data_IF_709505122949
#
_entry.id   IF_709505122949
#
_cell.length_a   1.000
_cell.length_b   1.000
_cell.length_c   1.000
_cell.angle_alpha   90.00
_cell.angle_beta   90.00
_cell.angle_gamma   90.00
#
_symmetry.space_group_name_H-M   'P 1'
#
loop_
_entity.id
_entity.type
_entity.pdbx_description
1 polymer ?
#
# COMPACT_ATOMS: atom_id res chain seq x y z
N UNK A 1 21.92 9.11 -44.37
CA UNK A 1 22.36 8.22 -43.79
C UNK A 1 22.57 8.19 -42.37
N UNK A 2 23.00 9.37 -41.97
CA UNK A 2 23.18 9.24 -40.19
C UNK A 2 21.61 9.99 -39.19
N UNK A 3 20.61 9.90 -40.01
CA UNK A 3 19.50 10.10 -40.04
C UNK A 3 18.66 8.96 -38.92
N UNK A 4 18.89 7.99 -39.13
CA UNK A 4 18.26 6.58 -38.19
C UNK A 4 19.00 6.31 -36.87
N UNK A 5 19.71 6.79 -36.61
CA UNK A 5 21.05 6.27 -35.48
C UNK A 5 20.20 7.53 -34.04
N UNK A 6 19.66 8.65 -34.33
CA UNK A 6 18.91 9.42 -33.65
C UNK A 6 17.74 9.28 -32.93
N UNK A 7 16.97 7.53 -33.58
CA UNK A 7 15.06 7.46 -33.42
C UNK A 7 15.67 6.02 -32.04
N UNK A 8 16.76 5.64 -32.36
CA UNK A 8 16.88 4.33 -31.52
C UNK A 8 17.22 4.17 -30.13
N UNK A 9 17.92 5.80 -30.00
CA UNK A 9 18.56 6.25 -28.88
C UNK A 9 17.39 6.26 -27.90
N UNK A 10 16.07 6.91 -27.97
CA UNK A 10 15.61 7.13 -26.44
C UNK A 10 14.91 5.63 -26.24
N UNK A 11 14.63 4.94 -26.91
CA UNK A 11 14.04 3.70 -26.35
C UNK A 11 14.65 2.72 -25.19
N UNK A 12 16.12 3.05 -24.75
CA UNK A 12 16.77 2.66 -24.07
C UNK A 12 17.16 3.30 -22.62
N UNK A 13 15.93 4.56 -22.67
CA UNK A 13 15.69 4.75 -21.08
C UNK A 13 14.37 3.73 -20.19
N UNK A 14 14.83 2.54 -20.39
CA UNK A 14 14.22 1.65 -19.75
C UNK A 14 13.85 2.02 -18.44
N UNK A 15 12.71 2.86 -17.72
CA UNK A 15 13.17 3.07 -16.53
C UNK A 15 13.30 1.58 -15.47
N UNK A 16 14.50 1.77 -15.12
CA UNK A 16 14.52 0.77 -13.82
C UNK A 16 14.01 0.61 -12.73
N UNK A 17 12.61 -0.27 -12.59
CA UNK A 17 12.18 0.00 -11.38
C UNK A 17 12.68 -0.93 -10.01
N UNK A 18 12.73 -0.01 -9.07
CA UNK A 18 13.17 -0.80 -8.00
C UNK A 18 12.60 -2.16 -7.25
N UNK A 19 13.95 -2.82 -6.70
CA UNK A 19 12.88 -4.25 -6.02
C UNK A 19 11.64 -3.96 -5.32
N UNK A 20 11.15 -2.93 -4.60
CA UNK A 20 10.49 -2.48 -4.13
C UNK A 20 9.05 -2.09 -4.77
N UNK A 21 9.49 -1.16 -5.75
CA UNK A 21 8.07 -1.22 -6.64
C UNK A 21 7.72 -2.17 -7.76
N UNK A 22 8.22 -2.98 -7.77
CA UNK A 22 8.02 -4.54 -8.58
C UNK A 22 7.34 -5.81 -7.43
N UNK A 23 7.60 -5.33 -6.00
CA UNK A 23 6.92 -5.95 -5.24
C UNK A 23 5.38 -5.50 -4.84
N UNK A 24 5.76 -4.18 -5.00
CA UNK A 24 4.28 -3.38 -5.01
C UNK A 24 3.32 -4.14 -5.92
N UNK A 25 3.85 -3.76 -6.98
CA UNK A 25 2.88 -4.23 -8.47
C UNK A 25 2.41 -5.63 -8.36
N UNK A 26 3.43 -6.54 -7.80
CA UNK A 26 2.97 -7.86 -7.65
C UNK A 26 1.92 -7.87 -6.61
N UNK A 27 2.04 -7.36 -5.58
CA UNK A 27 1.25 -7.55 -4.30
C UNK A 27 -0.56 -6.69 -5.51
N UNK A 28 -0.41 -5.93 -5.59
CA UNK A 28 -2.02 -5.02 -6.29
C UNK A 28 -2.14 -6.05 -6.76
N UNK A 29 -1.65 -6.87 -7.86
CA UNK A 29 -2.01 -8.10 -8.73
C UNK A 29 -2.76 -9.14 -8.22
N UNK A 30 -1.54 -9.61 -6.83
CA UNK A 30 -2.38 -10.76 -6.15
C UNK A 30 -3.68 -10.26 -5.56
N UNK A 31 -3.94 -9.02 -4.66
CA UNK A 31 -4.89 -8.71 -4.03
C UNK A 31 -6.16 -8.50 -5.55
N UNK A 32 -6.24 -7.90 -6.36
CA UNK A 32 -7.08 -8.01 -7.37
C UNK A 32 -7.53 -9.20 -7.57
N UNK A 33 -6.38 -10.56 -8.01
CA UNK A 33 -6.94 -11.65 -8.03
C UNK A 33 -7.47 -12.22 -6.60
N UNK A 34 -8.20 -11.42 -5.55
CA UNK A 34 -8.11 -12.37 -4.08
C UNK A 34 -7.10 -13.00 -3.83
N UNK A 35 -6.22 -13.06 -4.25
CA UNK A 35 -4.82 -13.81 -3.26
C UNK A 35 -4.41 -13.23 -2.05
N UNK A 36 -5.00 -12.50 -1.30
CA UNK A 36 -4.75 -11.52 -0.23
C UNK A 36 -3.60 -12.01 0.57
N UNK A 37 -3.46 -13.18 0.70
CA UNK A 37 -2.55 -14.05 1.79
C UNK A 37 -0.95 -13.56 0.68
N UNK A 38 -1.20 -13.76 -0.33
CA UNK A 38 0.55 -13.75 -1.37
C UNK A 38 0.58 -12.18 -1.86
N UNK A 39 -0.92 -11.72 -1.60
CA UNK A 39 -0.55 -10.13 -1.56
C UNK A 39 0.09 -9.30 -0.10
N UNK A 40 -0.16 -9.99 0.60
CA UNK A 40 0.13 -9.68 1.89
C UNK A 40 1.83 -9.80 2.05
N UNK A 41 2.00 -10.58 1.73
CA UNK A 41 3.75 -11.20 1.45
C UNK A 41 4.51 -10.00 0.47
N UNK A 42 3.85 -9.77 -0.27
CA UNK A 42 4.48 -8.76 -1.20
C UNK A 42 4.36 -7.38 -0.95
N UNK A 43 3.68 -6.88 -0.21
CA UNK A 43 3.56 -5.70 0.25
C UNK A 43 4.59 -5.39 1.67
N UNK A 44 4.42 -6.77 2.11
CA UNK A 44 5.76 -6.56 3.39
C UNK A 44 7.01 -6.51 3.43
N UNK A 45 7.33 -7.43 1.99
CA UNK A 45 8.76 -7.40 1.35
C UNK A 45 8.85 -5.97 0.45
N UNK A 46 7.73 -5.45 0.95
CA UNK A 46 7.97 -3.57 0.28
C UNK A 46 8.76 -2.64 1.21
N UNK A 47 8.02 -3.00 2.65
CA UNK A 47 8.77 -2.52 3.63
C UNK A 47 9.82 -3.09 3.63
N UNK A 48 10.29 -4.56 4.07
CA UNK A 48 11.54 -4.59 4.89
C UNK A 48 12.71 -4.12 3.26
N UNK A 49 12.47 -3.89 2.24
CA UNK A 49 13.65 -3.41 1.41
C UNK A 49 13.33 -1.87 1.64
N UNK A 50 12.28 -1.31 1.88
CA UNK A 50 12.17 0.18 2.13
C UNK A 50 13.46 0.75 3.20
N UNK A 51 13.01 -0.02 4.45
CA UNK A 51 13.96 -0.07 5.57
C UNK A 51 15.08 -0.39 5.69
N UNK A 52 15.46 -1.38 4.61
CA UNK A 52 16.54 -2.12 4.62
C UNK A 52 18.23 -0.80 3.89
N UNK A 53 17.32 -0.37 2.96
CA UNK A 53 18.11 0.47 2.08
C UNK A 53 18.52 1.86 2.43
N UNK A 54 17.84 1.99 3.91
CA UNK A 54 18.12 3.35 4.62
C UNK A 54 17.52 4.63 3.69
N UNK A 55 17.03 4.77 2.67
CA UNK A 55 16.14 5.88 1.88
C UNK A 55 15.52 6.27 2.40
N UNK A 56 15.31 7.64 3.21
CA UNK A 56 14.52 8.79 3.25
C UNK A 56 13.93 9.63 2.03
N UNK A 57 14.15 9.36 0.85
CA UNK A 57 13.63 9.96 -0.24
C UNK A 57 12.12 9.90 -0.02
N UNK A 58 11.56 11.03 -0.24
CA UNK A 58 10.28 11.73 -0.61
C UNK A 58 10.02 10.06 -1.20
N UNK A 59 10.10 9.65 -2.39
CA UNK A 59 9.60 8.43 -2.97
C UNK A 59 9.36 7.34 -2.36
N UNK A 60 10.41 6.81 -1.52
CA UNK A 60 10.37 6.01 -0.28
C UNK A 60 9.41 6.08 0.65
N UNK A 61 8.83 7.50 1.01
CA UNK A 61 8.55 7.27 1.99
C UNK A 61 6.99 6.71 1.58
N UNK A 62 6.41 7.66 0.74
CA UNK A 62 4.97 7.35 -0.75
C UNK A 62 5.25 5.66 -0.55
N UNK A 63 6.56 5.02 -1.50
CA UNK A 63 5.97 3.78 -1.27
C UNK A 63 5.80 3.37 0.09
N UNK A 64 6.40 3.54 0.91
CA UNK A 64 6.41 2.67 1.87
C UNK A 64 4.76 3.22 2.70
N UNK A 65 3.94 4.18 2.42
CA UNK A 65 2.80 4.11 3.05
C UNK A 65 1.97 3.62 1.96
N UNK A 66 2.15 3.66 0.93
CA UNK A 66 1.13 2.67 -0.07
C UNK A 66 1.02 1.67 0.50
N UNK A 67 2.15 0.94 0.69
CA UNK A 67 2.37 -0.73 1.04
C UNK A 67 1.68 -0.93 2.46
N UNK A 68 1.70 0.05 3.34
CA UNK A 68 1.30 -0.02 4.57
C UNK A 68 -0.23 0.09 4.63
N UNK A 69 -0.87 0.93 3.12
CA UNK A 69 -2.54 1.17 3.16
C UNK A 69 -2.91 0.00 2.73
N UNK A 70 -2.03 -0.54 2.03
CA UNK A 70 -2.43 -1.84 1.04
C UNK A 70 -2.52 -3.12 1.66
N UNK A 71 -2.09 -3.46 3.03
CA UNK A 71 -2.05 -3.96 3.99
C UNK A 71 -2.98 -3.94 4.68
N UNK A 72 -3.53 -2.70 5.20
CA UNK A 72 -4.63 -2.27 5.68
C UNK A 72 -6.20 -2.46 4.64
N UNK A 73 -5.90 -2.42 3.70
CA UNK A 73 -7.18 -2.99 3.02
C UNK A 73 -7.36 -4.63 2.70
N UNK A 74 -5.75 -5.08 2.87
CA UNK A 74 -6.19 -6.56 2.53
C UNK A 74 -6.17 -7.14 3.85
N UNK A 75 -5.76 -7.00 4.80
CA UNK A 75 -6.54 -7.20 5.91
C UNK A 75 -7.88 -7.20 6.53
N UNK A 76 -8.13 -6.15 6.01
CA UNK A 76 -9.92 -5.65 6.36
C UNK A 76 -10.71 -6.17 5.73
N UNK A 77 -10.41 -6.91 4.02
CA UNK A 77 -10.56 -7.71 2.95
C UNK A 77 -11.08 -9.11 3.92
N UNK A 78 -9.99 -9.59 4.79
CA UNK A 78 -9.95 -11.01 5.30
C UNK A 78 -11.18 -10.42 6.69
N UNK A 79 -11.46 -9.32 6.80
CA UNK A 79 -11.65 -9.34 8.70
C UNK A 79 -10.99 -9.11 9.90
N UNK A 80 -9.92 -9.29 9.42
CA UNK A 80 -8.22 -9.01 10.12
C UNK A 80 -8.53 -7.51 10.99
N UNK A 81 -9.43 -6.89 11.40
CA UNK A 81 -10.06 -4.80 11.33
C UNK A 81 -9.02 -4.97 12.44
N UNK A 82 -8.55 -5.48 13.64
CA UNK A 82 -7.22 -4.50 14.27
C UNK A 82 -5.94 -4.72 13.57
N UNK A 83 -5.24 -5.83 12.85
CA UNK A 83 -4.47 -5.40 12.15
C UNK A 83 -4.69 -4.49 10.77
N UNK A 84 -5.70 -4.61 10.53
CA UNK A 84 -6.17 -3.41 9.33
C UNK A 84 -5.73 -1.94 9.76
N UNK A 85 -6.35 -1.96 11.18
CA UNK A 85 -6.10 -0.53 12.08
C UNK A 85 -4.69 -0.08 12.32
N UNK A 86 -3.91 -0.59 12.65
CA UNK A 86 -2.68 -0.64 12.96
C UNK A 86 -2.21 -0.32 11.22
N UNK A 87 -2.03 -1.07 10.40
CA UNK A 87 -1.42 -1.07 8.73
C UNK A 87 -2.10 0.82 8.64
N UNK A 88 -3.41 0.89 8.90
CA UNK A 88 -3.49 2.89 8.36
C UNK A 88 -3.09 3.41 9.10
N UNK A 89 -3.20 3.12 9.99
CA UNK A 89 -2.59 4.09 10.97
C UNK A 89 -0.76 4.78 10.76
N UNK A 90 -0.11 3.35 10.49
CA UNK A 90 1.30 3.65 10.39
C UNK A 90 1.15 4.28 8.44
N UNK A 91 0.14 3.69 7.88
CA UNK A 91 0.11 4.69 6.70
C UNK A 91 0.23 6.30 7.05
N UNK A 92 -1.20 6.81 7.59
CA UNK A 92 -1.65 7.65 7.79
C UNK A 92 -0.05 8.89 8.53
N UNK A 93 0.30 8.09 9.20
CA UNK A 93 1.68 8.36 10.50
C UNK A 93 2.91 8.80 8.93
N UNK A 94 2.95 8.60 7.96
CA UNK A 94 3.74 8.36 6.56
C UNK A 94 3.52 9.58 6.21
N UNK A 95 2.26 9.91 5.55
CA UNK A 95 1.54 10.78 4.55
C UNK A 95 0.26 10.87 5.31
N UNK A 96 -0.24 11.72 5.14
CA UNK A 96 -1.60 12.74 5.64
C UNK A 96 -2.37 12.20 4.59
N UNK A 97 -3.50 11.25 4.37
CA UNK A 97 -4.10 10.75 2.62
C UNK A 97 -5.53 10.76 3.06
N UNK A 98 -6.38 11.55 2.96
CA UNK A 98 -8.06 11.31 3.48
C UNK A 98 -8.73 10.00 2.87
N UNK A 99 -7.98 9.40 1.18
CA UNK A 99 -8.19 8.14 1.90
C UNK A 99 -8.14 6.85 2.46
N UNK A 100 -6.91 7.01 3.59
CA UNK A 100 -6.33 6.83 4.33
C UNK A 100 -7.01 6.91 5.33
N UNK A 101 -7.56 7.84 5.49
CA UNK A 101 -8.40 8.32 7.02
C UNK A 101 -9.94 7.66 6.89
N UNK A 102 -10.51 7.71 5.63
CA UNK A 102 -11.63 7.22 4.99
C UNK A 102 -12.19 5.77 5.27
N UNK A 103 -11.03 4.68 4.66
CA UNK A 103 -10.80 3.46 4.97
C UNK A 103 -10.62 2.95 6.64
N UNK A 104 -9.33 3.77 7.04
CA UNK A 104 -9.50 4.02 8.75
C UNK A 104 -11.04 3.81 9.58
N UNK A 105 -11.58 5.48 9.32
CA UNK A 105 -12.79 5.11 10.01
C UNK A 105 -13.91 3.83 9.26
N UNK A 106 -14.22 3.75 7.73
CA UNK A 106 -14.81 2.08 7.89
C UNK A 106 -14.04 1.19 8.72
N UNK A 107 -13.27 1.33 8.99
CA UNK A 107 -12.37 -0.40 9.92
C UNK A 107 -13.01 -0.17 11.02
N UNK A 108 -12.78 1.28 12.24
CA UNK A 108 -13.36 1.14 13.23
C UNK A 108 -14.43 0.80 13.22
N UNK A 109 -15.67 1.51 12.52
CA UNK A 109 -16.94 0.72 12.36
C UNK A 109 -17.27 -0.39 12.79
N UNK A 110 -16.19 -1.29 11.96
CA UNK A 110 -16.04 -2.64 12.58
C UNK A 110 -15.69 -3.10 13.43
N UNK A 111 -15.09 -2.64 14.52
CA UNK A 111 -14.78 -3.08 15.62
C UNK A 111 -15.40 -2.48 16.86
N UNK A 112 -16.01 -0.92 16.27
CA UNK A 112 -17.03 -0.53 17.89
C UNK A 112 -18.08 -1.82 17.72
N UNK A 113 -18.76 -1.73 19.12
CA UNK A 113 -19.70 -3.12 19.17
C UNK A 113 -21.24 -1.46 18.54
N UNK A 114 -22.13 -2.36 18.11
CA UNK A 114 -23.44 -1.91 17.77
C UNK A 114 -24.33 -0.83 19.02
N UNK A 115 -24.18 0.72 18.72
CA UNK A 115 -24.67 1.00 19.63
C UNK A 115 -25.53 0.87 19.80
N UNK A 116 -26.15 0.50 20.77
CA UNK A 116 -27.48 0.31 21.39
C UNK A 116 -28.40 1.84 21.76
N UNK A 117 -29.16 1.88 20.54
CA UNK A 117 -29.79 3.38 20.90
C UNK A 117 -31.25 2.90 22.01
N UNK A 118 -30.79 2.49 22.71
CA UNK A 118 -31.41 2.37 24.16
C UNK A 118 -31.47 3.75 24.83
N UNK A 119 -32.53 4.74 23.73
CA UNK A 119 -32.97 5.82 24.46
C UNK A 119 -33.59 5.43 24.99
N UNK A 120 -33.52 5.34 26.38
CA UNK A 120 -34.69 5.18 27.35
C UNK A 120 -35.29 6.52 27.28
N UNK A 121 -36.67 6.57 27.37
CA UNK A 121 -37.40 7.79 27.62
C UNK A 121 -37.01 8.20 28.92
#
# INVERSE_FOLDING_TARGET
MYKIIYILFPILLLSCKSDAQLAMERGIKLYDWNKLDNAIVEFNKVKYLLNYDGSESLASVELLAQAHFNLGISYAKMELYHQAEQELLNAISLIPNREYRDVLNMVRSKLEPPRNNTATP
#
